data_IF_338205192804
#
_entry.id   IF_338205192804
#
_cell.length_a   1.000
_cell.length_b   1.000
_cell.length_c   1.000
_cell.angle_alpha   90.00
_cell.angle_beta   90.00
_cell.angle_gamma   90.00
#
_symmetry.space_group_name_H-M   'P 1'
#
loop_
_entity.id
_entity.type
_entity.pdbx_description
1 polymer ?
#
# COMPACT_ATOMS: atom_id res chain seq x y z
N UNK A 1 59.09 -31.33 -9.22
CA UNK A 1 57.87 -31.52 -9.87
C UNK A 1 56.55 -30.42 -9.96
N UNK A 2 56.85 -29.36 -11.12
CA UNK A 2 55.70 -28.51 -10.99
C UNK A 2 54.46 -28.84 -11.77
N UNK A 3 53.59 -28.77 -10.68
CA UNK A 3 51.80 -29.43 -11.40
C UNK A 3 51.65 -28.14 -12.69
N UNK A 4 50.95 -28.40 -13.97
CA UNK A 4 50.48 -27.32 -14.29
C UNK A 4 49.45 -26.60 -14.27
N UNK A 5 49.06 -25.33 -14.30
CA UNK A 5 48.24 -24.64 -13.95
C UNK A 5 46.96 -24.78 -15.12
N UNK A 6 45.69 -25.13 -14.65
CA UNK A 6 44.80 -24.97 -15.51
C UNK A 6 44.43 -23.41 -16.06
N UNK A 7 43.78 -23.37 -17.62
CA UNK A 7 43.67 -22.49 -18.18
C UNK A 7 42.26 -22.03 -17.89
N UNK A 8 41.43 -20.46 -18.07
CA UNK A 8 41.25 -19.99 -17.78
C UNK A 8 39.17 -19.69 -18.36
N UNK A 9 39.50 -21.22 -18.73
CA UNK A 9 38.05 -21.15 -19.54
C UNK A 9 37.17 -22.07 -18.76
N UNK A 10 36.85 -22.74 -18.09
CA UNK A 10 36.48 -23.86 -17.52
C UNK A 10 35.83 -23.91 -16.24
N UNK A 11 35.58 -22.63 -15.87
CA UNK A 11 34.92 -22.26 -14.39
C UNK A 11 33.70 -22.32 -14.18
N UNK A 12 32.77 -22.44 -15.80
CA UNK A 12 30.99 -21.77 -15.34
C UNK A 12 30.55 -22.90 -15.70
N UNK A 13 30.82 -24.17 -16.25
CA UNK A 13 30.05 -24.80 -16.58
C UNK A 13 29.08 -26.02 -15.25
N UNK A 14 28.35 -25.24 -14.63
CA UNK A 14 27.25 -26.09 -13.81
C UNK A 14 25.87 -25.41 -13.98
N UNK A 15 25.15 -25.98 -14.57
CA UNK A 15 24.06 -25.66 -15.01
C UNK A 15 23.24 -26.75 -16.04
N UNK A 16 21.98 -27.06 -15.70
CA UNK A 16 21.24 -27.98 -16.98
C UNK A 16 21.47 -27.36 -18.15
N UNK A 17 21.18 -28.42 -19.17
CA UNK A 17 21.56 -27.85 -20.86
C UNK A 17 20.37 -26.81 -20.66
N UNK A 18 20.86 -25.68 -21.83
CA UNK A 18 20.03 -24.59 -22.19
C UNK A 18 19.41 -25.38 -23.70
N UNK A 19 18.26 -25.26 -24.05
CA UNK A 19 17.46 -25.84 -24.79
C UNK A 19 17.62 -24.63 -25.77
N UNK A 20 17.85 -24.82 -27.00
CA UNK A 20 17.71 -23.97 -28.37
C UNK A 20 16.47 -22.85 -28.14
N UNK A 21 16.11 -22.52 -27.89
CA UNK A 21 14.79 -21.47 -27.66
C UNK A 21 14.19 -21.95 -29.79
N UNK A 22 13.18 -22.50 -29.41
CA UNK A 22 11.92 -22.51 -30.86
C UNK A 22 11.19 -20.93 -30.70
N UNK A 23 11.46 -20.50 -32.21
CA UNK A 23 10.56 -19.24 -32.17
C UNK A 23 9.18 -19.79 -31.90
N UNK A 24 8.14 -19.24 -31.54
CA UNK A 24 6.90 -19.55 -31.13
C UNK A 24 6.47 -19.70 -33.09
N UNK A 25 6.27 -20.26 -33.00
CA UNK A 25 5.08 -20.83 -34.03
C UNK A 25 3.53 -19.98 -33.66
N UNK A 26 2.94 -18.93 -34.32
CA UNK A 26 1.93 -18.54 -33.86
C UNK A 26 1.07 -18.69 -34.89
N UNK A 27 0.36 -19.02 -33.79
CA UNK A 27 -1.29 -19.90 -33.95
C UNK A 27 -1.65 -18.44 -34.63
N UNK A 28 -2.53 -18.63 -36.29
CA UNK A 28 -2.59 -17.99 -37.00
C UNK A 28 -4.17 -17.16 -35.69
N UNK A 29 -4.45 -15.71 -35.79
CA UNK A 29 -5.17 -15.14 -35.44
C UNK A 29 -5.01 -14.26 -34.05
N UNK A 30 -3.77 -13.40 -33.58
CA UNK A 30 -3.80 -12.14 -32.54
C UNK A 30 -2.32 -11.73 -32.61
N UNK A 31 -2.60 -10.67 -33.84
CA UNK A 31 -2.07 -10.05 -33.74
C UNK A 31 -1.75 -9.04 -32.77
N UNK A 32 -0.23 -9.23 -32.14
CA UNK A 32 0.75 -8.38 -31.12
C UNK A 32 0.97 -6.80 -32.16
N UNK A 33 -0.14 -6.08 -31.43
CA UNK A 33 -0.24 -4.72 -31.81
C UNK A 33 0.89 -4.09 -30.95
N UNK A 34 1.63 -3.45 -32.02
CA UNK A 34 2.63 -2.52 -32.06
C UNK A 34 1.77 -1.02 -32.16
N UNK A 35 1.74 -0.18 -30.91
CA UNK A 35 0.78 0.90 -30.62
C UNK A 35 0.86 1.77 -31.73
N UNK A 36 0.16 1.91 -32.77
CA UNK A 36 0.14 3.24 -33.66
C UNK A 36 0.08 4.68 -33.38
N UNK A 37 1.05 4.99 -33.78
CA UNK A 37 1.33 6.39 -33.44
C UNK A 37 0.23 7.41 -33.48
N UNK A 38 -0.60 7.56 -32.83
CA UNK A 38 -2.02 8.18 -32.69
C UNK A 38 -2.92 7.80 -32.29
N UNK A 39 -2.93 6.32 -31.69
CA UNK A 39 -4.24 5.97 -30.72
C UNK A 39 -4.23 6.24 -28.88
N UNK A 40 -4.71 6.41 -28.69
CA UNK A 40 -4.88 7.25 -27.35
C UNK A 40 -5.24 6.02 -26.68
N UNK A 41 -4.73 5.14 -24.96
CA UNK A 41 -5.83 4.30 -24.55
C UNK A 41 -6.48 5.05 -23.59
N UNK A 42 -7.84 4.51 -23.91
CA UNK A 42 -8.90 4.92 -22.74
C UNK A 42 -8.74 4.23 -21.79
N UNK A 43 -8.84 4.91 -20.92
CA UNK A 43 -8.82 4.10 -19.47
C UNK A 43 -10.25 5.27 -18.88
N UNK A 44 -11.03 4.83 -18.45
CA UNK A 44 -11.62 5.42 -17.43
C UNK A 44 -11.73 7.10 -16.88
N UNK A 45 -12.12 7.81 -17.70
CA UNK A 45 -12.06 9.27 -16.89
C UNK A 45 -13.65 9.18 -16.02
N UNK A 46 -12.89 10.53 -14.82
CA UNK A 46 -14.41 10.36 -14.46
C UNK A 46 -15.13 11.71 -15.50
N UNK A 47 -16.17 11.11 -15.16
CA UNK A 47 -17.22 11.86 -16.18
C UNK A 47 -17.20 13.85 -16.08
N UNK A 48 -17.58 14.52 -16.58
CA UNK A 48 -16.91 15.86 -16.94
C UNK A 48 -18.30 16.34 -16.70
N UNK A 49 -18.41 16.69 -15.32
CA UNK A 49 -19.98 17.92 -14.30
C UNK A 49 -19.98 18.82 -15.51
N UNK A 50 -21.67 18.73 -15.90
CA UNK A 50 -22.45 19.76 -16.65
C UNK A 50 -21.87 21.50 -16.50
N UNK A 51 -21.79 22.12 -17.48
CA UNK A 51 -21.23 23.19 -17.69
C UNK A 51 -22.02 24.37 -16.63
N UNK A 52 -23.22 23.47 -15.93
CA UNK A 52 -23.81 24.70 -15.27
C UNK A 52 -23.01 24.94 -13.70
N UNK A 53 -22.29 24.68 -13.91
CA UNK A 53 -21.03 24.46 -12.50
C UNK A 53 -20.13 25.76 -12.55
N UNK A 54 -19.95 26.59 -13.78
CA UNK A 54 -18.77 27.36 -13.54
C UNK A 54 -19.25 28.71 -13.78
N UNK A 55 -20.38 29.11 -13.02
CA UNK A 55 -20.90 30.63 -13.06
C UNK A 55 -20.19 31.13 -11.69
N UNK A 56 -20.23 32.19 -11.48
CA UNK A 56 -19.61 32.57 -10.64
C UNK A 56 -20.69 33.63 -10.24
N UNK A 57 -21.91 33.39 -9.61
CA UNK A 57 -23.21 34.36 -8.94
C UNK A 57 -23.09 35.12 -7.93
N UNK A 58 -23.09 36.44 -8.16
CA UNK A 58 -22.84 37.41 -7.15
C UNK A 58 -23.47 36.86 -5.70
N UNK A 59 -22.93 37.31 -4.72
CA UNK A 59 -23.21 36.87 -3.29
C UNK A 59 -24.42 37.46 -2.80
N UNK A 60 -25.35 36.35 -2.18
CA UNK A 60 -26.07 36.88 -1.46
C UNK A 60 -25.23 35.77 0.01
N UNK A 61 -25.57 36.03 1.12
CA UNK A 61 -25.28 35.67 2.33
C UNK A 61 -26.21 35.04 3.14
N UNK A 62 -26.06 33.90 3.32
CA UNK A 62 -26.63 33.18 4.27
C UNK A 62 -25.94 32.89 5.98
N UNK A 63 -27.03 33.37 6.62
CA UNK A 63 -26.54 33.69 8.01
C UNK A 63 -26.24 32.20 8.82
N UNK A 64 -24.84 31.77 8.75
CA UNK A 64 -24.61 30.09 9.27
C UNK A 64 -24.96 30.06 10.88
N UNK A 65 -25.61 29.05 11.26
CA UNK A 65 -26.09 29.02 12.94
C UNK A 65 -24.48 28.38 13.19
N UNK A 66 -24.24 29.58 14.42
CA UNK A 66 -22.56 29.27 14.85
C UNK A 66 -22.53 28.03 15.62
N UNK A 67 -22.10 26.82 15.37
CA UNK A 67 -21.71 25.80 15.93
C UNK A 67 -20.96 26.04 17.39
N UNK A 68 -21.62 25.73 18.80
CA UNK A 68 -21.19 26.02 19.89
C UNK A 68 -19.30 25.90 20.23
N UNK A 69 -18.79 26.20 20.35
CA UNK A 69 -17.68 26.60 20.53
C UNK A 69 -17.76 25.95 21.95
N UNK A 70 -17.16 24.56 21.82
CA UNK A 70 -17.36 23.22 23.13
C UNK A 70 -15.53 23.63 23.57
N UNK A 71 -15.33 24.27 25.12
CA UNK A 71 -13.86 24.84 25.33
C UNK A 71 -13.51 23.10 26.19
N UNK A 72 -12.26 23.14 25.67
CA UNK A 72 -11.28 22.58 26.28
C UNK A 72 -10.97 20.52 25.98
N UNK A 73 -9.88 20.65 25.09
CA UNK A 73 -9.14 19.72 25.41
C UNK A 73 -7.90 19.51 24.43
N UNK A 74 -6.86 20.48 24.98
CA UNK A 74 -5.94 20.67 23.59
C UNK A 74 -4.62 19.09 24.12
N UNK A 75 -5.23 18.25 23.00
CA UNK A 75 -4.33 17.78 22.40
C UNK A 75 -2.92 17.90 22.25
N UNK A 76 -1.81 17.62 22.68
CA UNK A 76 -0.60 17.93 21.83
C UNK A 76 -0.34 17.11 20.51
N UNK A 77 -0.70 17.94 19.81
CA UNK A 77 0.10 17.90 18.33
C UNK A 77 1.58 17.88 18.25
N UNK A 78 2.39 16.55 17.91
CA UNK A 78 3.59 16.62 18.49
C UNK A 78 4.18 18.09 17.03
N UNK A 79 5.00 18.52 17.84
CA UNK A 79 5.59 19.88 16.81
C UNK A 79 6.83 19.55 16.58
N UNK A 80 6.42 19.38 14.94
CA UNK A 80 7.78 19.31 14.34
C UNK A 80 8.82 20.28 14.40
N UNK A 81 9.97 20.20 13.39
CA UNK A 81 10.87 20.83 13.76
C UNK A 81 10.58 22.78 13.31
N UNK A 82 11.58 23.56 13.96
CA UNK A 82 10.91 24.98 13.13
C UNK A 82 12.11 25.09 12.15
N UNK A 83 11.32 24.62 10.92
CA UNK A 83 11.75 25.51 9.98
C UNK A 83 11.13 25.58 8.11
N UNK A 84 10.15 24.49 7.99
CA UNK A 84 9.38 24.50 7.16
C UNK A 84 7.80 23.95 7.38
N UNK A 85 6.98 25.29 7.25
CA UNK A 85 5.46 25.35 7.78
C UNK A 85 4.65 24.63 6.02
N UNK A 86 4.73 23.12 5.89
CA UNK A 86 3.99 22.99 5.22
C UNK A 86 2.91 21.72 5.67
N UNK A 87 1.70 22.49 5.12
CA UNK A 87 0.65 21.60 5.67
C UNK A 87 0.44 20.43 5.49
N UNK A 88 0.47 18.97 6.41
CA UNK A 88 0.73 17.58 5.86
C UNK A 88 -0.81 17.46 5.01
N UNK A 89 -0.30 16.81 3.71
CA UNK A 89 -1.23 16.12 2.73
C UNK A 89 -1.94 14.92 3.30
N UNK A 90 -0.30 13.64 4.04
CA UNK A 90 -0.79 12.45 4.48
C UNK A 90 0.31 12.41 4.77
N UNK A 91 -0.15 11.24 5.95
CA UNK A 91 0.75 10.65 6.96
C UNK A 91 0.69 9.19 6.62
N UNK A 92 1.56 8.35 6.37
CA UNK A 92 1.93 7.11 6.39
C UNK A 92 2.71 6.58 7.53
N UNK A 93 2.22 5.88 8.72
CA UNK A 93 2.71 5.87 10.16
C UNK A 93 3.41 6.86 10.52
N UNK A 94 4.59 6.79 10.93
CA UNK A 94 5.56 7.83 11.65
C UNK A 94 6.25 8.64 10.14
N UNK A 95 5.61 8.84 8.85
CA UNK A 95 5.93 9.20 8.00
C UNK A 95 5.04 10.48 7.59
N UNK A 96 5.41 11.77 7.32
CA UNK A 96 4.45 12.67 7.12
C UNK A 96 4.85 13.25 5.66
N UNK A 97 3.75 13.36 4.57
CA UNK A 97 4.09 14.24 2.89
C UNK A 97 3.28 15.31 3.38
N UNK A 98 4.10 16.31 3.07
CA UNK A 98 3.73 17.66 3.02
C UNK A 98 3.52 17.71 1.31
N UNK A 99 3.77 19.25 0.92
CA UNK A 99 3.20 19.47 -0.34
C UNK A 99 4.54 19.78 -0.95
N UNK A 100 6.10 19.65 -0.41
CA UNK A 100 6.92 19.47 -1.34
C UNK A 100 8.15 18.64 -0.51
N UNK A 101 8.34 18.27 0.44
CA UNK A 101 8.98 17.53 1.30
C UNK A 101 8.22 16.32 2.21
N UNK A 102 8.56 15.10 2.45
CA UNK A 102 8.41 13.99 3.35
C UNK A 102 9.38 14.42 4.57
N UNK A 103 8.84 14.39 5.74
CA UNK A 103 9.27 14.53 7.24
C UNK A 103 8.95 13.04 7.68
N UNK A 104 10.45 12.61 8.01
CA UNK A 104 10.58 11.40 8.89
C UNK A 104 11.49 11.59 10.20
N UNK A 105 11.42 10.62 11.43
CA UNK A 105 12.33 10.69 12.42
C UNK A 105 13.49 10.66 12.08
N UNK A 106 14.32 10.35 10.25
CA UNK A 106 15.40 10.63 10.34
C UNK A 106 16.13 11.48 9.80
N UNK A 107 14.53 12.35 9.25
CA UNK A 107 14.88 13.97 8.68
C UNK A 107 14.34 13.93 7.65
N UNK A 108 14.13 15.18 7.00
CA UNK A 108 13.23 15.59 6.00
C UNK A 108 13.96 15.70 5.09
N UNK A 109 13.48 14.91 3.19
CA UNK A 109 14.05 14.80 2.29
C UNK A 109 12.96 14.87 1.45
N UNK A 110 13.43 14.99 0.14
CA UNK A 110 12.72 16.23 -1.26
C UNK A 110 10.95 15.08 -1.86
N UNK A 111 10.08 15.36 -1.33
CA UNK A 111 8.79 14.78 -2.53
C UNK A 111 9.31 14.60 -3.81
N UNK A 112 9.61 15.14 -4.31
CA UNK A 112 10.48 15.27 -5.74
C UNK A 112 10.89 14.03 -6.09
N UNK A 113 10.77 13.22 -6.86
CA UNK A 113 11.83 11.97 -7.23
C UNK A 113 11.67 10.85 -6.26
N UNK A 114 10.70 11.07 -4.75
CA UNK A 114 11.04 9.82 -4.24
C UNK A 114 10.21 8.74 -4.63
N UNK A 115 10.91 7.84 -4.28
CA UNK A 115 10.46 6.34 -4.94
C UNK A 115 9.74 5.64 -3.47
N UNK A 116 8.70 5.44 -3.58
CA UNK A 116 7.38 4.77 -2.72
C UNK A 116 7.62 3.26 -2.99
N UNK A 117 7.85 2.20 -1.85
CA UNK A 117 7.35 0.59 -1.93
C UNK A 117 7.02 0.46 -0.57
N UNK A 118 5.55 -0.58 -0.77
CA UNK A 118 5.03 -1.35 0.32
C UNK A 118 4.91 -2.91 -0.38
N UNK A 119 5.44 -3.23 0.87
CA UNK A 119 5.34 -4.93 0.96
C UNK A 119 4.22 -5.37 1.78
N UNK A 120 3.24 -6.59 1.56
CA UNK A 120 2.60 -6.56 2.97
C UNK A 120 3.11 -7.77 3.47
N UNK A 121 3.16 -8.06 5.02
CA UNK A 121 3.76 -9.42 5.49
C UNK A 121 3.27 -9.61 6.53
N UNK A 122 1.85 -9.03 6.40
CA UNK A 122 0.49 -9.84 7.24
C UNK A 122 0.07 -11.01 6.31
N UNK A 123 -0.52 -11.83 7.65
CA UNK A 123 -0.84 -13.39 7.18
C UNK A 123 -2.47 -13.85 8.10
N UNK A 124 -3.36 -14.03 7.16
CA UNK A 124 -4.73 -14.43 7.79
C UNK A 124 -4.21 -16.11 8.30
N UNK A 125 -4.84 -15.98 9.78
CA UNK A 125 -4.93 -17.02 10.18
C UNK A 125 -5.84 -17.85 10.69
N UNK A 126 -6.40 -18.89 10.74
CA UNK A 126 -7.73 -19.24 10.56
C UNK A 126 -7.51 -20.21 12.42
N UNK A 127 -8.49 -19.73 13.27
CA UNK A 127 -8.27 -19.99 14.89
C UNK A 127 -9.55 -20.61 15.06
N UNK A 128 -10.26 -21.73 15.85
CA UNK A 128 -11.28 -22.20 16.75
C UNK A 128 -10.88 -21.09 17.86
N UNK A 129 -12.22 -20.25 18.26
CA UNK A 129 -12.08 -19.60 19.27
C UNK A 129 -12.33 -19.97 20.50
N UNK A 130 -12.13 -19.93 21.90
CA UNK A 130 -12.02 -20.46 23.10
C UNK A 130 -13.53 -20.61 23.51
N UNK A 131 -14.62 -19.71 22.91
CA UNK A 131 -15.92 -19.60 23.32
C UNK A 131 -16.67 -20.86 22.74
N UNK A 132 -16.20 -21.33 21.20
CA UNK A 132 -16.61 -22.14 20.78
C UNK A 132 -16.48 -23.31 21.04
N UNK A 133 -15.15 -23.55 21.88
CA UNK A 133 -14.74 -25.02 22.79
C UNK A 133 -15.85 -24.74 24.18
N UNK A 134 -15.77 -23.72 24.67
CA UNK A 134 -16.47 -23.92 25.90
C UNK A 134 -17.97 -23.97 25.67
N UNK A 135 -18.97 -23.39 24.42
CA UNK A 135 -20.06 -23.56 24.23
C UNK A 135 -20.51 -25.23 23.72
N UNK A 136 -19.65 -25.60 23.09
CA UNK A 136 -19.47 -26.97 22.64
C UNK A 136 -19.63 -27.87 23.45
N UNK A 137 -18.86 -27.80 24.62
CA UNK A 137 -18.25 -28.52 26.14
C UNK A 137 -19.90 -28.63 26.87
N UNK A 138 -20.62 -27.76 27.09
CA UNK A 138 -21.53 -27.08 27.62
C UNK A 138 -22.62 -27.77 27.51
N UNK A 139 -22.87 -27.57 25.81
CA UNK A 139 -24.23 -27.82 25.07
C UNK A 139 -24.14 -29.34 24.71
N UNK A 140 -22.87 -30.11 24.82
CA UNK A 140 -22.46 -31.51 24.13
C UNK A 140 -24.05 -32.66 24.65
N UNK A 141 -24.26 -32.50 25.92
CA UNK A 141 -25.41 -33.03 26.38
C UNK A 141 -26.35 -32.94 25.86
N UNK A 142 -26.86 -31.38 25.50
CA UNK A 142 -27.99 -31.06 24.64
C UNK A 142 -28.39 -31.46 22.82
N UNK A 143 -27.43 -32.90 22.37
CA UNK A 143 -27.78 -33.03 21.46
C UNK A 143 -26.95 -32.53 20.11
N UNK A 144 -25.50 -32.85 20.38
CA UNK A 144 -24.55 -32.87 18.94
C UNK A 144 -25.01 -30.77 18.29
N UNK A 145 -25.49 -30.57 18.58
CA UNK A 145 -25.62 -28.51 18.46
C UNK A 145 -24.20 -28.02 19.53
N UNK A 146 -23.91 -28.70 20.15
CA UNK A 146 -22.47 -28.29 20.64
C UNK A 146 -21.30 -28.54 19.39
N UNK A 147 -21.27 -29.58 19.02
CA UNK A 147 -20.36 -30.17 17.65
C UNK A 147 -20.22 -28.76 16.62
N UNK A 148 -21.62 -28.05 16.54
CA UNK A 148 -21.62 -27.10 15.53
C UNK A 148 -20.75 -25.75 15.87
N UNK A 149 -20.70 -25.65 17.24
CA UNK A 149 -19.93 -24.46 17.84
C UNK A 149 -17.84 -24.51 17.28
N UNK A 150 -18.13 -25.85 17.43
CA UNK A 150 -16.37 -26.72 16.78
C UNK A 150 -16.68 -26.42 15.52
N UNK A 151 -17.39 -26.15 14.29
CA UNK A 151 -17.25 -25.37 12.96
C UNK A 151 -16.80 -23.83 12.86
N UNK A 152 -17.17 -23.74 14.19
CA UNK A 152 -17.06 -21.85 14.19
C UNK A 152 -15.72 -21.42 14.07
N UNK A 153 -15.18 -21.00 12.80
CA UNK A 153 -13.61 -20.37 12.79
C UNK A 153 -14.00 -19.27 12.53
N UNK A 154 -12.71 -18.83 13.66
CA UNK A 154 -12.70 -17.03 13.68
C UNK A 154 -11.43 -16.62 12.83
N UNK A 155 -11.73 -15.79 11.47
CA UNK A 155 -10.17 -15.00 11.15
C UNK A 155 -9.54 -14.40 11.45
N UNK A 156 -7.94 -14.67 11.62
CA UNK A 156 -7.52 -13.36 12.40
C UNK A 156 -6.42 -12.60 11.77
N UNK A 157 -6.36 -11.70 11.22
CA UNK A 157 -4.87 -11.24 10.55
C UNK A 157 -4.55 -10.85 11.29
N UNK A 158 -2.98 -10.89 11.20
CA UNK A 158 -1.65 -10.37 12.29
C UNK A 158 -0.96 -10.50 10.95
N UNK A 159 0.56 -9.78 11.75
CA UNK A 159 1.25 -9.23 10.83
C UNK A 159 1.37 -7.68 10.84
N UNK A 160 2.11 -6.98 9.88
CA UNK A 160 2.36 -5.71 9.45
C UNK A 160 3.14 -5.57 7.92
N UNK A 161 2.40 -4.22 7.36
CA UNK A 161 2.82 -3.59 5.98
C UNK A 161 3.73 -3.02 6.23
N UNK A 162 4.71 -3.26 5.81
CA UNK A 162 6.38 -2.63 5.59
C UNK A 162 6.07 -1.41 4.05
N UNK A 163 6.68 0.08 4.74
CA UNK A 163 6.28 0.91 3.78
C UNK A 163 8.01 1.48 3.41
N UNK A 164 8.15 1.81 2.59
CA UNK A 164 9.69 2.51 2.41
C UNK A 164 9.76 3.33 1.51
N UNK A 165 10.54 4.87 1.39
CA UNK A 165 10.82 5.81 0.72
C UNK A 165 12.18 5.94 0.85
N UNK A 166 12.08 6.49 -0.51
CA UNK A 166 13.88 6.85 -0.36
C UNK A 166 13.92 7.73 -1.63
N UNK A 167 14.77 8.64 -1.15
CA UNK A 167 14.50 9.73 -1.88
C UNK A 167 15.86 10.87 -1.60
N UNK A 168 16.57 11.49 -2.52
CA UNK A 168 17.96 12.19 -2.49
C UNK A 168 18.90 11.65 -1.59
N UNK A 169 18.93 10.16 -1.93
CA UNK A 169 20.29 9.40 -1.47
C UNK A 169 19.90 8.88 0.08
N UNK A 170 18.63 9.00 0.64
CA UNK A 170 18.14 9.11 1.85
C UNK A 170 16.89 7.85 1.94
N UNK A 171 16.80 6.92 2.49
CA UNK A 171 15.52 5.90 2.90
C UNK A 171 15.24 5.83 4.25
N UNK A 172 13.82 5.58 4.34
CA UNK A 172 13.18 5.62 5.62
C UNK A 172 12.01 4.75 5.41
N UNK A 173 11.99 3.95 6.14
CA UNK A 173 11.25 2.59 6.51
C UNK A 173 10.09 2.10 7.40
N UNK A 174 8.82 2.72 7.46
CA UNK A 174 7.79 2.47 8.84
C UNK A 174 7.43 0.75 8.79
N UNK A 175 6.73 0.27 9.55
CA UNK A 175 5.97 -0.66 9.62
C UNK A 175 4.58 -0.73 10.86
N UNK A 176 3.21 -0.62 9.47
CA UNK A 176 2.05 -0.40 9.67
C UNK A 176 1.69 -1.82 10.19
N UNK A 177 1.04 -1.94 11.31
CA UNK A 177 0.47 -3.35 12.17
C UNK A 177 -0.29 -3.31 11.30
N UNK A 178 -0.86 -4.47 10.36
CA UNK A 178 -2.11 -5.11 10.02
C UNK A 178 -3.15 -5.03 11.12
N UNK A 179 -3.99 -4.47 10.69
CA UNK A 179 -5.33 -4.81 12.06
C UNK A 179 -6.53 -5.54 11.18
N UNK A 180 -6.42 -5.82 9.50
CA UNK A 180 -7.30 -6.25 8.82
C UNK A 180 -7.00 -6.88 7.49
N UNK A 181 -8.05 -7.32 6.33
CA UNK A 181 -7.46 -7.89 5.35
C UNK A 181 -7.57 -6.46 4.24
N UNK A 182 -7.91 -5.65 4.90
CA UNK A 182 -8.46 -4.34 4.32
C UNK A 182 -6.83 -3.57 4.97
N UNK A 183 -6.26 -3.96 5.66
CA UNK A 183 -5.07 -2.74 5.72
C UNK A 183 -4.22 -2.83 4.30
N UNK A 184 -4.10 -3.69 3.61
CA UNK A 184 -2.98 -3.58 2.52
C UNK A 184 -3.52 -2.83 1.93
N UNK A 185 -4.94 -3.05 1.19
CA UNK A 185 -5.28 -1.93 0.07
C UNK A 185 -5.31 -0.23 0.68
N UNK A 186 -5.68 0.04 1.77
CA UNK A 186 -5.78 1.02 2.55
C UNK A 186 -3.72 1.96 2.48
N UNK A 187 -3.45 1.06 3.15
CA UNK A 187 -1.86 1.69 2.99
C UNK A 187 -1.46 1.90 1.26
N UNK A 188 -1.66 0.93 0.54
CA UNK A 188 -1.08 1.12 -0.49
C UNK A 188 -2.04 2.19 -1.49
N UNK A 189 -3.26 2.35 -1.26
CA UNK A 189 -3.93 3.85 -1.78
C UNK A 189 -3.16 4.69 -1.14
N UNK A 190 -2.72 5.06 0.31
CA UNK A 190 -1.98 6.25 0.55
C UNK A 190 -0.52 6.42 -0.36
N UNK A 191 0.37 5.14 -0.48
CA UNK A 191 1.30 5.08 -0.98
C UNK A 191 1.21 5.55 -2.57
N UNK A 192 -0.15 4.99 -3.15
CA UNK A 192 0.03 5.32 -4.44
C UNK A 192 -0.58 7.20 -4.72
N UNK A 193 -1.12 7.72 -3.43
CA UNK A 193 -1.02 9.06 -3.25
C UNK A 193 0.01 9.93 -3.12
N UNK A 194 0.79 9.48 -2.40
CA UNK A 194 2.29 9.77 -1.97
C UNK A 194 3.21 9.98 -3.75
N UNK A 195 3.28 8.59 -4.20
CA UNK A 195 3.72 8.70 -5.55
C UNK A 195 3.46 9.88 -6.86
N UNK A 196 2.08 10.22 -6.53
CA UNK A 196 1.92 10.76 -7.93
C UNK A 196 1.91 12.19 -7.54
N UNK A 197 2.44 12.52 -6.38
CA UNK A 197 2.70 13.73 -5.88
C UNK A 197 4.17 13.86 -5.79
N UNK A 198 5.37 12.68 -5.84
CA UNK A 198 5.95 12.58 -6.06
C UNK A 198 7.11 12.84 -7.67
N UNK A 199 6.06 13.21 -8.90
CA UNK A 199 6.43 13.10 -9.68
C UNK A 199 7.03 14.60 -10.43
#
# INVERSE_FOLDING_TARGET
MSEPQPAPGDAYKWGPPQQPAHPPTVADGQAYGYPTPGATPAYGYPQPLPESATQPGPGYGYPHPAQPTMPGQYLPVPQGAPGQGGVPVLSIGDITVMSDAIVTPSGTMPLKGAVWTATDMSRTEEKIPAHAIVLAIVFALFCLIGLLFLLMKEKRTVGFVQVTVTSGGRHHGTMIPAMGPHTFPAVMGQVNQARSMSV
#
